data_IF_440166932505
#
_entry.id   IF_440166932505
#
_cell.length_a   1.000
_cell.length_b   1.000
_cell.length_c   1.000
_cell.angle_alpha   90.00
_cell.angle_beta   90.00
_cell.angle_gamma   90.00
#
_symmetry.space_group_name_H-M   'P 1'
#
loop_
_entity.id
_entity.type
_entity.pdbx_description
1 polymer ?
#
# COMPACT_ATOMS: atom_id res chain seq x y z
N UNK A 1 -24.85 4.36 7.82
CA UNK A 1 -24.59 5.05 9.41
C UNK A 1 -22.77 5.69 9.27
N UNK A 2 -22.72 6.81 8.14
CA UNK A 2 -21.35 7.43 8.65
C UNK A 2 -21.46 7.81 9.83
N UNK A 3 -20.06 7.38 10.72
CA UNK A 3 -19.87 8.07 12.12
C UNK A 3 -19.28 9.52 11.64
N UNK A 4 -19.89 10.56 12.18
CA UNK A 4 -19.77 11.82 11.98
C UNK A 4 -18.27 12.35 12.19
N UNK A 5 -17.14 11.86 11.97
CA UNK A 5 -15.84 12.19 12.13
C UNK A 5 -15.68 13.80 11.71
N UNK A 6 -15.28 14.90 12.36
CA UNK A 6 -14.38 15.92 11.92
C UNK A 6 -13.79 15.76 10.64
N UNK A 7 -13.45 17.07 10.54
CA UNK A 7 -11.87 16.67 9.05
C UNK A 7 -11.09 15.54 9.08
N UNK A 8 -11.48 15.55 8.54
CA UNK A 8 -10.25 13.96 7.58
C UNK A 8 -8.82 14.78 7.74
N UNK A 9 -7.80 13.64 8.24
CA UNK A 9 -6.39 14.10 7.88
C UNK A 9 -6.36 14.34 6.41
N UNK A 10 -5.53 14.98 5.70
CA UNK A 10 -5.36 15.05 4.27
C UNK A 10 -4.31 14.12 4.33
N UNK A 11 -3.74 13.58 3.46
CA UNK A 11 -2.54 12.87 2.43
C UNK A 11 -2.54 13.67 1.20
N UNK A 12 -0.92 13.45 0.33
CA UNK A 12 -0.50 14.05 -1.16
C UNK A 12 -0.47 12.66 -1.55
N UNK A 13 -1.31 12.49 -2.45
CA UNK A 13 -0.99 11.50 -3.52
C UNK A 13 0.38 11.33 -4.22
N UNK A 14 1.33 10.46 -4.14
CA UNK A 14 2.41 10.21 -4.39
C UNK A 14 3.08 10.08 -5.76
N UNK A 15 1.80 10.08 -6.63
CA UNK A 15 1.95 10.37 -8.22
C UNK A 15 1.53 11.29 -9.06
N UNK A 16 0.78 11.85 -8.72
CA UNK A 16 -0.05 13.36 -8.83
C UNK A 16 0.21 15.12 -7.95
N UNK A 17 0.76 14.20 -7.10
CA UNK A 17 0.79 15.56 -5.52
C UNK A 17 -0.41 15.78 -4.99
N UNK A 18 -1.30 15.46 -5.79
CA UNK A 18 -2.62 16.36 -5.17
C UNK A 18 -3.19 15.74 -4.14
N UNK A 19 -3.69 17.00 -3.34
CA UNK A 19 -4.03 16.98 -1.44
C UNK A 19 -5.52 16.06 -1.35
N UNK A 20 -5.52 14.79 -0.95
CA UNK A 20 -6.88 13.79 -0.79
C UNK A 20 -6.92 13.84 0.66
N UNK A 21 -8.36 13.66 1.15
CA UNK A 21 -8.59 13.06 2.77
C UNK A 21 -8.13 11.69 2.79
N UNK A 22 -7.74 11.52 3.48
CA UNK A 22 -7.02 10.11 3.84
C UNK A 22 -8.36 9.07 3.76
N UNK A 23 -9.34 9.38 4.30
CA UNK A 23 -10.28 8.33 3.85
C UNK A 23 -10.66 8.13 2.56
N UNK A 24 -10.20 9.09 1.48
CA UNK A 24 -10.86 9.07 0.00
C UNK A 24 -9.79 8.46 -0.73
N UNK A 25 -8.53 8.60 0.12
CA UNK A 25 -6.96 7.92 -0.77
C UNK A 25 -7.17 6.60 -0.91
N UNK A 26 -6.48 5.90 -1.59
CA UNK A 26 -6.14 4.30 -1.65
C UNK A 26 -4.82 4.29 -1.44
N UNK A 27 -4.66 3.67 -0.24
CA UNK A 27 -3.22 3.22 0.38
C UNK A 27 -2.61 2.02 -0.10
N UNK A 28 -1.71 1.78 -0.55
CA UNK A 28 -0.95 0.70 -1.38
C UNK A 28 0.50 0.58 -0.11
N UNK A 29 0.58 -0.63 0.47
CA UNK A 29 2.07 -1.39 0.92
C UNK A 29 2.79 -1.15 -0.18
N UNK A 30 3.67 -0.90 -0.37
CA UNK A 30 5.24 -0.97 -1.04
C UNK A 30 5.86 -1.93 0.05
N UNK A 31 6.44 -2.73 -0.53
CA UNK A 31 7.73 -3.48 0.07
C UNK A 31 9.08 -3.27 -0.85
N UNK A 32 9.80 -3.09 0.08
CA UNK A 32 10.98 -2.54 -1.22
C UNK A 32 12.15 -3.99 0.43
N UNK A 33 12.97 -4.66 -0.63
CA UNK A 33 13.40 -5.50 -0.26
C UNK A 33 15.08 -4.51 -0.34
N UNK A 34 15.66 -4.49 0.40
CA UNK A 34 17.59 -3.94 0.60
C UNK A 34 18.16 -5.00 0.31
N UNK A 35 18.62 -5.53 -0.39
CA UNK A 35 19.98 -6.88 -0.56
C UNK A 35 21.66 -5.74 -1.00
N UNK A 36 22.59 -6.57 -0.25
CA UNK A 36 23.99 -5.93 -0.05
C UNK A 36 24.14 -7.18 -1.50
N UNK A 37 24.97 -6.51 -2.24
CA UNK A 37 25.43 -7.54 -3.80
C UNK A 37 26.31 -9.08 -3.01
N UNK A 38 26.68 -8.91 -1.81
CA UNK A 38 27.67 -10.00 -1.04
C UNK A 38 26.95 -11.18 -1.67
N UNK A 39 27.85 -12.18 -1.98
CA UNK A 39 27.52 -13.17 -1.89
C UNK A 39 27.47 -13.99 -0.69
N UNK A 40 26.91 -15.00 -0.48
CA UNK A 40 26.90 -15.99 0.74
C UNK A 40 26.14 -16.00 2.33
N UNK A 41 26.95 -15.93 3.20
CA UNK A 41 26.44 -15.60 4.99
C UNK A 41 26.26 -14.02 4.97
N UNK A 42 26.78 -12.84 4.29
CA UNK A 42 27.09 -11.92 4.89
C UNK A 42 26.07 -11.03 3.77
N UNK A 43 25.05 -11.90 3.39
CA UNK A 43 24.13 -11.61 2.83
C UNK A 43 22.78 -10.45 3.21
N UNK A 44 22.69 -9.24 3.97
CA UNK A 44 22.09 -8.82 4.96
C UNK A 44 20.93 -8.56 3.87
N UNK A 45 19.57 -9.42 3.83
CA UNK A 45 18.52 -8.62 3.72
C UNK A 45 17.38 -7.86 4.63
N UNK A 46 17.55 -6.59 4.62
CA UNK A 46 16.50 -5.54 5.07
C UNK A 46 15.09 -5.43 4.05
N UNK A 47 14.02 -5.90 5.19
CA UNK A 47 12.76 -5.74 3.94
C UNK A 47 12.05 -4.23 5.21
N UNK A 48 12.01 -3.16 4.17
CA UNK A 48 11.02 -2.11 4.36
C UNK A 48 9.46 -2.03 4.26
N UNK A 49 8.72 -1.81 4.53
CA UNK A 49 7.67 -1.34 4.50
C UNK A 49 7.17 -0.03 4.43
N UNK A 50 6.34 0.30 3.45
CA UNK A 50 6.23 2.14 3.23
C UNK A 50 4.36 2.33 2.75
N UNK A 51 3.79 2.60 3.27
CA UNK A 51 2.57 3.04 2.73
C UNK A 51 2.94 4.10 2.16
N UNK A 52 2.38 3.95 0.83
CA UNK A 52 1.44 5.00 -0.01
C UNK A 52 0.33 4.99 -0.28
N UNK A 53 -0.03 6.66 -0.90
CA UNK A 53 -1.36 7.27 -0.74
C UNK A 53 -1.26 7.70 -2.27
N UNK A 54 -2.55 6.81 -2.92
CA UNK A 54 -2.74 7.53 -4.00
C UNK A 54 -4.40 7.89 -4.35
N UNK A 55 -4.24 8.95 -4.62
CA UNK A 55 -5.87 9.76 -5.53
C UNK A 55 -6.58 8.63 -6.12
N UNK A 56 -7.93 8.67 -6.15
CA UNK A 56 -8.70 7.79 -7.11
C UNK A 56 -8.01 7.38 -8.29
N UNK A 57 -8.05 8.43 -9.04
CA UNK A 57 -7.87 8.48 -10.58
C UNK A 57 -6.54 7.86 -10.78
N UNK A 58 -5.58 8.26 -10.29
CA UNK A 58 -4.02 7.47 -10.47
C UNK A 58 -4.27 5.99 -9.77
N UNK A 59 -4.85 5.92 -8.85
CA UNK A 59 -5.02 4.29 -8.34
C UNK A 59 -5.95 3.45 -9.55
N UNK A 60 -6.51 4.11 -10.58
CA UNK A 60 -7.14 3.66 -11.33
C UNK A 60 -6.03 2.84 -12.21
N UNK A 61 -5.72 3.65 -13.08
CA UNK A 61 -4.92 4.02 -13.87
C UNK A 61 -3.92 3.05 -13.47
N UNK A 62 -3.02 2.63 -12.31
CA UNK A 62 -1.80 2.22 -12.13
C UNK A 62 -2.17 0.26 -11.62
N UNK A 63 -4.01 0.24 -11.68
CA UNK A 63 -4.41 -1.09 -11.61
C UNK A 63 -4.24 -1.53 -9.62
N UNK A 64 -4.14 -0.52 -9.08
CA UNK A 64 -3.47 -0.58 -7.34
C UNK A 64 -5.04 -1.22 -6.51
N UNK A 65 -6.62 -1.03 -7.05
CA UNK A 65 -7.80 -1.44 -7.02
C UNK A 65 -7.61 -3.15 -6.46
N UNK A 66 -7.06 -3.72 -8.06
CA UNK A 66 -7.07 -4.82 -8.66
C UNK A 66 -5.92 -5.83 -7.84
N UNK A 67 -5.29 -5.10 -7.29
CA UNK A 67 -4.00 -5.73 -6.81
C UNK A 67 -4.54 -5.85 -5.60
N UNK A 68 -5.37 -5.11 -4.95
CA UNK A 68 -5.49 -4.59 -3.58
C UNK A 68 -6.45 -6.46 -2.78
N UNK A 69 -7.21 -6.48 -4.00
CA UNK A 69 -8.75 -7.30 -3.98
C UNK A 69 -7.42 -8.81 -4.02
N UNK A 70 -6.70 -8.96 -4.85
CA UNK A 70 -6.10 -10.17 -5.12
C UNK A 70 -5.30 -10.54 -3.74
N UNK A 71 -4.30 -9.10 -3.54
CA UNK A 71 -3.71 -9.70 -1.75
C UNK A 71 -4.48 -10.08 -0.83
N UNK A 72 -6.12 -9.45 -1.12
CA UNK A 72 -7.11 -9.79 0.24
C UNK A 72 -7.48 -10.92 0.00
N UNK A 73 -7.67 -11.64 -1.16
CA UNK A 73 -7.90 -13.50 -1.56
C UNK A 73 -6.88 -13.84 -1.39
N UNK A 74 -5.50 -13.98 -1.66
CA UNK A 74 -4.50 -14.44 -1.20
C UNK A 74 -4.55 -14.51 0.41
N UNK A 75 -4.48 -13.79 1.35
CA UNK A 75 -4.71 -13.22 3.07
C UNK A 75 -5.87 -14.66 3.22
N UNK A 76 -6.87 -14.30 2.66
CA UNK A 76 -7.86 -15.65 3.30
C UNK A 76 -7.85 -16.78 2.63
N UNK A 77 -7.62 -17.21 1.49
CA UNK A 77 -6.67 -18.59 1.12
C UNK A 77 -5.96 -19.24 2.26
N UNK A 78 -5.08 -17.96 2.78
CA UNK A 78 -3.96 -18.46 3.77
C UNK A 78 -4.34 -18.75 5.12
N UNK A 79 -5.39 -17.65 5.73
CA UNK A 79 -6.18 -17.99 7.13
C UNK A 79 -7.01 -19.16 6.71
N UNK A 80 -8.09 -19.56 5.57
CA UNK A 80 -8.73 -21.04 5.27
C UNK A 80 -7.61 -22.35 5.77
N UNK A 81 -6.20 -22.09 5.21
CA UNK A 81 -5.26 -23.12 5.36
C UNK A 81 -4.95 -23.76 6.87
N UNK A 82 -4.78 -22.56 7.49
CA UNK A 82 -4.39 -22.31 8.91
C UNK A 82 -5.15 -23.49 9.69
#
# INVERSE_FOLDING_TARGET
MGKRRGRDRVVNCVNCGRTVPRSKAMSYERRTRFSTDLRGEENVQCFGSVDSYYCISCAKHMGIGEKKKEMLQRRKERENRA
#
